data_IF_319748507549
#
_entry.id   IF_319748507549
#
_cell.length_a   1.000
_cell.length_b   1.000
_cell.length_c   1.000
_cell.angle_alpha   90.00
_cell.angle_beta   90.00
_cell.angle_gamma   90.00
#
_symmetry.space_group_name_H-M   'P 1'
#
loop_
_entity.id
_entity.type
_entity.pdbx_description
1 polymer ?
#
# COMPACT_ATOMS: atom_id res chain seq x y z
N UNK A 1 -9.78 -14.63 1.37
CA UNK A 1 -9.59 -13.41 1.84
C UNK A 1 -10.24 -12.31 0.62
N UNK A 2 -10.08 -11.06 0.20
CA UNK A 2 -10.37 -10.35 -1.09
C UNK A 2 -9.26 -9.33 -0.96
N UNK A 3 -8.66 -9.08 -1.49
CA UNK A 3 -7.12 -8.30 -1.74
C UNK A 3 -7.34 -6.81 -1.26
N UNK A 4 -8.79 -6.46 -1.15
CA UNK A 4 -8.81 -5.22 -0.97
C UNK A 4 -9.07 -5.61 0.72
N UNK A 5 -8.98 -6.37 1.31
CA UNK A 5 -9.33 -6.73 2.24
C UNK A 5 -7.77 -6.35 3.09
N UNK A 6 -7.20 -6.90 2.52
CA UNK A 6 -5.35 -6.47 2.62
C UNK A 6 -5.00 -5.55 3.09
N UNK A 7 -5.12 -4.97 1.70
CA UNK A 7 -5.19 -3.12 1.12
C UNK A 7 -5.76 -2.24 1.80
N UNK A 8 -6.71 -2.57 2.58
CA UNK A 8 -7.20 -1.88 3.43
C UNK A 8 -6.81 -1.19 4.80
N UNK A 9 -5.36 -2.43 5.33
CA UNK A 9 -3.90 -2.12 6.51
C UNK A 9 -3.21 -1.04 5.96
N UNK A 10 -2.78 -0.20 4.36
CA UNK A 10 -2.84 1.16 3.95
C UNK A 10 -3.30 2.09 4.87
N UNK A 11 -4.60 1.88 5.26
CA UNK A 11 -5.33 2.79 5.58
C UNK A 11 -6.55 2.92 6.99
N UNK A 12 -5.51 2.13 7.78
CA UNK A 12 -5.71 1.63 9.03
C UNK A 12 -4.95 2.60 10.00
N UNK A 13 -4.66 3.69 10.21
CA UNK A 13 -3.41 4.13 10.82
C UNK A 13 -3.70 4.08 12.84
N UNK A 14 -4.54 3.61 12.77
CA UNK A 14 -4.66 2.65 14.52
C UNK A 14 -3.85 1.45 14.46
N UNK A 15 -3.90 0.67 13.51
CA UNK A 15 -3.02 -0.26 13.67
C UNK A 15 -1.74 -0.29 13.97
N UNK A 16 -1.30 0.90 12.71
CA UNK A 16 -0.09 1.36 13.50
C UNK A 16 0.59 2.04 14.72
N UNK A 17 -0.69 2.53 15.18
CA UNK A 17 0.01 2.66 16.46
C UNK A 17 -0.02 1.76 17.37
N UNK A 18 -1.13 0.76 17.41
CA UNK A 18 -1.40 0.10 18.52
C UNK A 18 -0.71 -1.40 18.15
N UNK A 19 -0.29 -1.88 17.02
CA UNK A 19 0.42 -3.29 16.67
C UNK A 19 2.03 -2.84 16.60
N UNK A 20 2.11 -1.60 15.98
CA UNK A 20 3.72 -1.22 15.36
C UNK A 20 4.49 -0.12 16.25
N UNK A 21 3.52 0.18 17.53
CA UNK A 21 3.96 1.17 17.85
C UNK A 21 4.04 2.70 17.48
N UNK A 22 3.72 2.79 15.98
CA UNK A 22 4.31 3.84 15.48
C UNK A 22 2.99 4.59 14.65
N UNK A 23 2.85 5.75 16.07
CA UNK A 23 1.62 6.40 15.58
C UNK A 23 2.03 7.64 14.27
N UNK A 24 1.02 7.58 13.63
CA UNK A 24 0.53 8.64 12.33
C UNK A 24 -0.53 9.76 12.86
N UNK A 25 0.55 10.90 12.90
CA UNK A 25 -0.95 12.04 13.09
C UNK A 25 -0.84 12.84 11.86
N UNK A 26 -2.10 12.37 11.24
CA UNK A 26 -3.02 12.71 10.17
C UNK A 26 -4.58 12.54 10.12
N UNK A 27 -4.95 13.27 9.15
CA UNK A 27 -6.55 13.17 9.32
C UNK A 27 -7.58 12.76 8.07
N UNK A 28 -8.29 12.52 7.62
CA UNK A 28 -9.11 12.55 6.42
C UNK A 28 -8.52 12.95 5.44
N UNK A 29 -8.60 14.77 5.69
CA UNK A 29 -7.85 15.58 4.86
C UNK A 29 -6.53 15.46 4.18
N UNK A 30 -6.02 14.19 4.54
CA UNK A 30 -4.81 14.11 3.54
C UNK A 30 -4.99 12.85 2.74
N UNK A 31 -6.45 12.84 2.27
CA UNK A 31 -6.49 11.48 1.60
C UNK A 31 -7.13 11.82 0.48
N UNK A 32 -7.24 12.02 -1.01
CA UNK A 32 -7.49 12.51 -2.05
C UNK A 32 -7.94 11.30 -3.05
N UNK A 33 -9.39 10.71 -3.33
CA UNK A 33 -9.78 9.56 -3.75
C UNK A 33 -10.28 10.32 -5.67
N UNK A 34 -9.66 9.87 -6.70
CA UNK A 34 -9.89 9.56 -7.99
C UNK A 34 -10.74 8.50 -8.10
N UNK A 35 -10.79 8.35 -9.48
CA UNK A 35 -11.97 7.41 -10.13
C UNK A 35 -10.84 5.90 -9.69
N UNK A 36 -10.06 5.87 -10.56
CA UNK A 36 -8.44 4.76 -9.79
C UNK A 36 -7.67 4.79 -9.02
N UNK A 37 -7.72 5.62 -8.46
CA UNK A 37 -6.56 6.15 -7.59
C UNK A 37 -7.04 6.42 -6.24
N UNK A 38 -6.42 6.24 -5.17
CA UNK A 38 -6.28 7.13 -3.76
C UNK A 38 -4.99 7.23 -3.24
N UNK A 39 -5.00 8.78 -3.27
CA UNK A 39 -3.47 9.46 -2.90
C UNK A 39 -3.47 9.99 -1.78
N UNK A 40 -1.95 9.65 -1.12
CA UNK A 40 -1.75 10.03 0.58
C UNK A 40 -0.40 10.69 0.61
N UNK A 41 0.13 11.24 2.04
CA UNK A 41 1.38 11.62 2.28
C UNK A 41 1.05 11.55 3.80
N UNK A 42 1.84 10.82 4.73
CA UNK A 42 1.74 11.63 5.70
C UNK A 42 3.48 11.11 6.87
N UNK A 43 3.55 11.82 8.20
CA UNK A 43 4.70 11.28 8.82
C UNK A 43 4.49 10.64 10.17
N UNK A 44 5.20 9.39 10.18
CA UNK A 44 5.51 8.15 10.65
C UNK A 44 5.92 8.28 11.90
N UNK A 45 6.25 8.36 12.86
CA UNK A 45 7.07 8.80 14.00
C UNK A 45 7.42 6.85 14.97
N UNK A 46 8.34 6.91 14.55
CA UNK A 46 9.28 5.67 15.79
C UNK A 46 9.03 5.78 17.18
N UNK A 47 9.08 4.49 18.03
CA UNK A 47 9.22 4.60 19.17
C UNK A 47 10.61 4.93 19.98
N UNK A 48 11.50 5.23 19.12
CA UNK A 48 12.99 6.09 19.72
C UNK A 48 13.15 7.70 18.85
N UNK A 49 12.40 8.13 18.45
CA UNK A 49 12.12 9.58 17.89
C UNK A 49 12.76 9.66 16.53
N UNK A 50 12.68 9.09 15.51
CA UNK A 50 13.08 9.12 14.19
C UNK A 50 11.92 9.17 13.23
N UNK A 51 11.80 9.91 12.60
CA UNK A 51 10.45 10.19 11.07
C UNK A 51 10.67 9.39 10.11
N UNK A 52 9.72 8.56 9.87
CA UNK A 52 9.75 8.29 8.17
C UNK A 52 8.20 9.42 7.36
N UNK A 53 9.15 9.91 6.42
CA UNK A 53 8.69 10.95 5.74
C UNK A 53 7.68 10.09 4.76
N UNK A 54 6.23 9.43 4.49
CA UNK A 54 5.67 9.05 3.42
C UNK A 54 5.15 10.29 2.58
N UNK A 55 5.96 11.34 1.92
CA UNK A 55 5.80 12.00 0.95
C UNK A 55 4.38 11.56 0.02
N UNK A 56 4.58 10.48 -0.38
CA UNK A 56 3.65 9.80 -1.43
C UNK A 56 3.08 8.04 -1.23
N UNK A 57 1.67 7.98 -1.57
CA UNK A 57 1.38 6.40 -0.94
C UNK A 57 0.08 6.86 -2.23
N UNK A 58 0.07 6.09 -3.19
CA UNK A 58 -0.67 5.82 -4.18
C UNK A 58 -1.44 4.29 -4.12
N UNK A 59 -2.17 3.87 -3.62
CA UNK A 59 -3.44 3.05 -4.25
C UNK A 59 -4.22 3.30 -5.59
N UNK A 60 -3.68 2.01 -6.43
CA UNK A 60 -4.10 1.94 -7.44
C UNK A 60 -5.22 1.11 -7.18
N UNK A 61 -6.84 1.04 -7.66
CA UNK A 61 -7.50 0.36 -7.58
C UNK A 61 -7.53 0.38 -6.49
N UNK A 62 -7.97 -1.08 -6.02
CA UNK A 62 -8.14 -1.27 -4.56
C UNK A 62 -7.11 -2.33 -4.03
N UNK A 63 -6.05 -2.74 -4.65
CA UNK A 63 -5.59 -3.74 -3.92
C UNK A 63 -3.97 -3.60 -4.41
N UNK A 64 -3.41 -2.90 -4.79
CA UNK A 64 -2.35 -2.27 -5.14
C UNK A 64 -1.49 -0.74 -4.87
N UNK A 65 -0.43 -0.82 -4.53
CA UNK A 65 0.07 0.30 -3.66
C UNK A 65 1.25 0.70 -3.74
N UNK A 66 1.65 1.77 -4.37
CA UNK A 66 3.00 2.33 -4.63
C UNK A 66 3.26 3.51 -3.70
N UNK A 67 4.46 2.95 -2.42
CA UNK A 67 4.78 4.75 -1.61
C UNK A 67 6.08 4.89 -1.78
N UNK A 68 6.29 6.07 -1.61
CA UNK A 68 7.76 7.07 -1.91
C UNK A 68 7.55 7.72 -0.52
N UNK A 69 8.97 7.31 0.19
CA UNK A 69 9.24 7.88 1.21
C UNK A 69 10.55 7.85 1.57
N UNK A 70 11.03 8.56 2.43
CA UNK A 70 12.52 8.71 3.60
C UNK A 70 12.53 8.30 5.11
N UNK A 71 13.60 7.91 4.99
CA UNK A 71 13.68 7.69 6.80
C UNK A 71 15.32 7.74 6.42
N UNK A 72 15.41 9.10 7.56
CA UNK A 72 16.85 9.54 7.96
C UNK A 72 17.88 9.59 6.65
N UNK A 73 17.82 10.54 5.61
CA UNK A 73 17.65 10.44 4.30
C UNK A 73 17.99 9.40 3.03
N UNK A 74 17.93 8.00 3.79
CA UNK A 74 17.76 6.93 3.14
C UNK A 74 16.15 6.79 1.82
N UNK A 75 16.00 6.24 0.94
CA UNK A 75 15.12 6.40 0.21
C UNK A 75 14.16 5.08 0.66
N UNK A 76 12.79 5.13 0.93
CA UNK A 76 12.03 4.31 1.29
C UNK A 76 10.93 3.94 0.07
N UNK A 77 10.93 2.62 -0.76
CA UNK A 77 10.09 3.30 -1.67
C UNK A 77 9.58 1.15 -1.81
N UNK A 78 8.15 0.81 -2.12
CA UNK A 78 7.87 -0.21 -1.97
C UNK A 78 6.44 -0.12 -3.01
N UNK A 79 6.22 -1.14 -3.91
CA UNK A 79 5.29 -1.94 -4.28
C UNK A 79 4.82 -2.90 -4.03
N UNK A 80 3.50 -2.89 -3.36
CA UNK A 80 2.77 -4.07 -2.74
C UNK A 80 1.36 -4.15 -3.64
N UNK A 81 1.13 -5.46 -4.02
CA UNK A 81 -0.17 -5.95 -4.59
C UNK A 81 -0.94 -7.01 -4.04
N UNK A 82 -1.98 -6.98 -4.15
CA UNK A 82 -2.92 -8.64 -3.97
C UNK A 82 -3.85 -9.03 -4.91
N UNK A 83 -3.85 -10.21 -5.61
CA UNK A 83 -4.21 -11.11 -6.19
C UNK A 83 -5.20 -12.03 -5.68
N UNK A 84 -6.25 -11.77 -6.16
CA UNK A 84 -7.22 -13.56 -5.97
C UNK A 84 -6.80 -14.33 -6.03
N UNK A 85 -6.98 -15.20 -5.54
CA UNK A 85 -6.69 -17.49 -5.93
C UNK A 85 -8.18 -17.93 -5.56
N UNK A 86 -8.92 -17.72 -6.17
CA UNK A 86 -10.31 -18.76 -5.65
C UNK A 86 -10.11 -19.11 -4.32
N UNK A 87 -10.53 -20.04 -4.30
CA UNK A 87 -10.48 -20.94 -3.06
C UNK A 87 -9.11 -21.23 -1.99
N UNK A 88 -7.82 -20.42 -3.22
CA UNK A 88 -6.69 -20.04 -2.09
C UNK A 88 -6.17 -19.25 -1.29
N UNK A 89 -7.48 -18.51 -1.60
CA UNK A 89 -7.13 -17.32 -1.00
C UNK A 89 -6.96 -15.78 -1.36
N UNK A 90 -5.53 -15.19 -1.07
CA UNK A 90 -5.04 -14.31 -1.27
C UNK A 90 -4.02 -14.69 -1.78
N UNK A 91 -2.80 -13.77 -3.15
CA UNK A 91 -1.64 -14.06 -2.73
C UNK A 91 -1.30 -12.27 -2.69
N UNK A 92 -0.37 -11.94 -2.12
CA UNK A 92 0.24 -10.93 -1.87
C UNK A 92 1.65 -10.75 -2.40
N UNK A 93 2.01 -9.81 -3.26
CA UNK A 93 3.64 -9.35 -3.68
C UNK A 93 3.83 -8.05 -3.31
N UNK A 94 5.45 -8.35 -2.75
CA UNK A 94 6.07 -7.10 -2.46
C UNK A 94 7.20 -6.80 -3.14
N UNK A 95 7.56 -5.68 -3.37
CA UNK A 95 8.74 -4.98 -4.28
C UNK A 95 9.20 -4.18 -3.61
N UNK A 96 10.51 -4.24 -3.29
CA UNK A 96 11.32 -2.89 -2.30
C UNK A 96 12.05 -2.49 -3.40
N UNK A 97 12.56 -1.31 -3.57
CA UNK A 97 13.27 -0.92 -3.81
C UNK A 97 14.45 0.11 -3.42
N UNK A 98 15.62 0.13 -3.65
CA UNK A 98 16.41 1.05 -3.14
C UNK A 98 17.26 1.93 -4.61
N UNK A 99 17.75 3.06 -4.97
CA UNK A 99 19.08 3.87 -5.71
C UNK A 99 19.86 2.69 -5.83
N UNK A 100 20.55 2.46 -7.23
CA UNK A 100 21.48 1.16 -7.67
C UNK A 100 22.51 2.09 -7.08
N UNK A 101 24.02 1.26 -7.15
CA UNK A 101 25.33 1.47 -7.16
C UNK A 101 25.52 2.45 -7.99
N UNK A 102 26.71 3.14 -7.94
CA UNK A 102 26.89 4.75 -8.59
C UNK A 102 26.24 5.65 -8.06
N UNK A 103 24.61 5.65 -8.14
CA UNK A 103 23.45 6.62 -7.87
C UNK A 103 24.46 7.37 -6.42
N UNK A 104 24.40 8.25 -6.42
CA UNK A 104 24.84 9.28 -5.33
C UNK A 104 26.20 9.21 -4.48
N UNK A 105 27.21 8.41 -5.28
CA UNK A 105 28.20 7.53 -4.55
C UNK A 105 27.88 6.29 -3.79
N UNK A 106 26.98 5.79 -3.97
CA UNK A 106 26.82 4.22 -3.35
C UNK A 106 27.60 3.53 -4.06
N UNK A 107 28.22 2.24 -2.96
CA UNK A 107 28.35 0.97 -3.13
C UNK A 107 27.68 -0.14 -3.27
N UNK A 108 27.91 -1.05 -4.36
CA UNK A 108 26.76 -2.22 -4.49
C UNK A 108 26.80 -2.69 -2.85
N UNK A 109 27.58 -2.63 -1.92
CA UNK A 109 27.42 -3.12 -0.54
C UNK A 109 26.33 -2.47 0.32
N UNK A 110 26.17 -1.28 -0.06
CA UNK A 110 25.27 0.08 0.51
C UNK A 110 23.67 -0.66 0.23
N UNK A 111 23.87 -1.06 -1.11
CA UNK A 111 22.50 -1.10 -1.99
C UNK A 111 22.22 -2.89 -1.29
N UNK A 112 22.86 -3.66 -1.57
CA UNK A 112 22.74 -5.18 -0.82
C UNK A 112 22.22 -5.25 0.75
N UNK A 113 23.00 -3.84 1.51
CA UNK A 113 22.61 -3.88 2.79
C UNK A 113 21.37 -3.20 3.13
N UNK A 114 20.64 -2.26 2.33
CA UNK A 114 19.58 -1.72 2.36
C UNK A 114 17.85 -2.17 2.27
N UNK A 115 18.51 -2.94 0.56
CA UNK A 115 17.51 -4.17 0.56
C UNK A 115 17.60 -5.40 1.64
N UNK A 116 18.14 -6.06 2.39
CA UNK A 116 17.88 -6.42 3.31
C UNK A 116 17.60 -6.10 4.37
N UNK A 117 18.06 -5.31 4.99
CA UNK A 117 17.33 -3.90 5.89
C UNK A 117 15.57 -4.09 5.82
N UNK A 118 15.45 -3.46 4.25
CA UNK A 118 14.34 -3.00 4.11
C UNK A 118 13.02 -4.25 3.94
N UNK A 119 13.56 -5.79 3.15
CA UNK A 119 13.19 -6.70 3.26
C UNK A 119 12.88 -7.59 4.66
N UNK A 120 13.77 -7.00 5.70
CA UNK A 120 13.52 -7.89 7.08
C UNK A 120 12.57 -6.95 7.56
N UNK A 121 12.50 -5.46 7.35
CA UNK A 121 11.74 -5.04 8.37
C UNK A 121 10.20 -5.44 7.57
N UNK A 122 9.54 -5.10 6.16
CA UNK A 122 8.72 -5.39 5.76
C UNK A 122 8.03 -6.92 5.88
N UNK A 123 9.57 -8.08 6.01
CA UNK A 123 8.49 -9.43 6.12
C UNK A 123 8.23 -8.89 7.70
N UNK A 124 8.63 -8.66 8.90
CA UNK A 124 8.33 -8.66 10.03
C UNK A 124 7.16 -7.73 9.96
N UNK A 125 6.78 -6.75 9.82
CA UNK A 125 5.15 -6.26 9.85
C UNK A 125 4.24 -7.28 9.13
N UNK A 126 4.26 -7.62 8.06
CA UNK A 126 3.78 -9.14 7.44
C UNK A 126 3.39 -10.02 8.22
N UNK A 127 4.18 -10.06 8.71
CA UNK A 127 4.26 -11.62 9.98
C UNK A 127 3.29 -11.19 11.25
N UNK A 128 3.57 -9.67 11.65
CA UNK A 128 2.75 -9.24 12.76
C UNK A 128 1.37 -9.07 12.06
N UNK A 129 1.39 -8.33 10.66
CA UNK A 129 -0.27 -8.41 10.68
C UNK A 129 -0.78 -9.64 10.45
N UNK A 130 -0.42 -10.43 9.35
CA UNK A 130 -1.26 -11.09 9.15
C UNK A 130 -2.14 -12.27 10.16
N UNK A 131 -1.70 -12.69 11.62
CA UNK A 131 -2.41 -13.70 12.64
C UNK A 131 -3.49 -12.45 12.57
N UNK A 132 -3.82 -10.91 12.92
CA UNK A 132 -4.48 -9.86 12.87
C UNK A 132 -5.34 -9.98 11.55
N UNK A 133 -5.07 -9.94 10.49
CA UNK A 133 -6.13 -10.01 9.43
C UNK A 133 -6.75 -11.35 9.34
N UNK A 134 -6.20 -12.43 9.76
CA UNK A 134 -6.80 -13.34 9.52
C UNK A 134 -7.76 -13.92 10.28
N UNK A 135 -7.60 -12.83 11.44
CA UNK A 135 -9.14 -12.81 12.44
C UNK A 135 -10.24 -12.33 12.30
N UNK A 136 -9.92 -11.14 10.73
CA UNK A 136 -10.78 -9.87 10.72
C UNK A 136 -12.17 -11.01 9.89
N UNK A 137 -13.61 -10.65 10.56
CA UNK A 137 -14.85 -10.71 9.99
C UNK A 137 -15.27 -9.66 8.85
N UNK A 138 -15.32 -9.50 7.95
CA UNK A 138 -15.85 -8.26 7.11
C UNK A 138 -17.61 -8.32 7.42
N UNK A 139 -18.21 -7.39 7.55
CA UNK A 139 -19.50 -7.35 6.92
C UNK A 139 -20.25 -6.84 9.18
N UNK A 140 -19.19 -6.91 9.93
CA UNK A 140 -19.54 -6.69 11.98
C UNK A 140 -18.96 -5.12 11.90
N UNK A 141 -18.49 -4.51 11.08
CA UNK A 141 -17.34 -3.32 11.21
C UNK A 141 -18.23 -2.26 12.20
N UNK A 142 -18.21 -1.84 13.09
CA UNK A 142 -18.55 -0.30 13.93
C UNK A 142 -17.47 0.69 13.41
N UNK A 143 -17.62 1.71 13.37
CA UNK A 143 -16.25 2.83 12.99
C UNK A 143 -16.07 3.70 13.72
N UNK A 144 -15.67 3.84 14.53
CA UNK A 144 -15.20 5.38 15.52
C UNK A 144 -14.69 6.10 14.88
N UNK A 145 -14.44 7.43 15.35
CA UNK A 145 -14.12 9.11 14.68
C UNK A 145 -12.76 8.37 14.26
N UNK A 146 -11.36 7.90 14.92
CA UNK A 146 -10.36 7.48 14.75
C UNK A 146 -10.24 6.78 13.24
N UNK A 147 -11.24 6.17 12.75
CA UNK A 147 -11.15 4.84 11.66
C UNK A 147 -11.80 5.92 10.08
N UNK A 148 -11.94 7.01 10.25
CA UNK A 148 -12.46 7.74 9.18
C UNK A 148 -11.88 7.83 7.87
N UNK A 149 -10.02 7.46 7.51
CA UNK A 149 -9.73 7.21 6.81
C UNK A 149 -10.02 5.91 6.60
N UNK A 150 -10.18 4.74 6.92
CA UNK A 150 -9.97 3.14 6.66
C UNK A 150 -11.52 3.13 6.10
N UNK A 151 -13.04 3.97 6.48
CA UNK A 151 -13.92 4.24 6.51
C UNK A 151 -14.48 4.74 4.94
N UNK A 152 -13.21 5.67 4.80
CA UNK A 152 -13.65 6.39 3.22
C UNK A 152 -12.62 5.01 2.11
N UNK A 153 -11.50 4.76 2.84
CA UNK A 153 -11.08 3.62 1.40
C UNK A 153 -12.42 2.30 1.52
N UNK A 154 -12.54 1.94 2.20
CA UNK A 154 -13.90 1.01 2.36
C UNK A 154 -15.25 1.86 1.64
N UNK A 155 -15.34 2.38 1.75
CA UNK A 155 -16.76 3.11 0.84
C UNK A 155 -16.08 3.41 -0.71
N UNK A 156 -15.02 3.94 -1.07
CA UNK A 156 -14.07 3.62 -2.74
C UNK A 156 -14.06 2.14 -3.13
N UNK A 157 -13.74 1.08 -2.14
CA UNK A 157 -13.23 -0.15 -2.09
C UNK A 157 -14.90 -0.62 -2.81
N UNK A 158 -16.14 -0.60 -2.47
CA UNK A 158 -17.27 -1.13 -2.37
C UNK A 158 -17.72 -0.44 -3.51
N UNK A 159 -17.53 1.17 -3.94
CA UNK A 159 -18.04 1.20 -5.13
C UNK A 159 -17.44 1.01 -6.53
N UNK A 160 -15.89 1.12 -5.80
CA UNK A 160 -15.28 0.76 -7.89
C UNK A 160 -15.66 -0.43 -8.36
N UNK A 161 -15.58 -0.37 -9.77
CA UNK A 161 -15.60 -0.49 -10.73
C UNK A 161 -15.35 -1.52 -10.96
N UNK A 162 -16.88 -2.77 -11.33
CA UNK A 162 -16.48 -3.66 -11.52
C UNK A 162 -16.53 -4.26 -12.86
N UNK A 163 -15.80 -4.71 -13.64
CA UNK A 163 -15.76 -5.42 -14.92
C UNK A 163 -15.29 -6.67 -15.13
N UNK A 164 -15.28 -7.57 -16.13
CA UNK A 164 -15.36 -8.63 -16.80
C UNK A 164 -14.46 -8.66 -17.30
N UNK A 165 -13.15 -9.35 -17.37
CA UNK A 165 -12.20 -9.74 -18.52
C UNK A 165 -12.80 -9.68 -19.60
N UNK A 166 -13.84 -10.04 -19.83
CA UNK A 166 -14.83 -9.84 -21.28
C UNK A 166 -15.23 -8.42 -21.84
N UNK A 167 -15.79 -7.70 -21.06
CA UNK A 167 -15.68 -6.34 -21.05
C UNK A 167 -14.72 -5.73 -21.09
N UNK A 168 -13.62 -5.70 -20.43
CA UNK A 168 -12.53 -5.42 -20.71
C UNK A 168 -11.49 -5.33 -22.21
N UNK A 169 -11.83 -6.94 -22.50
CA UNK A 169 -11.13 -7.21 -23.79
C UNK A 169 -12.13 -6.87 -25.19
N UNK A 170 -13.27 -6.62 -24.78
CA UNK A 170 -14.17 -6.32 -25.68
C UNK A 170 -14.08 -4.76 -25.97
N UNK A 171 -13.48 -3.54 -24.77
CA UNK A 171 -13.32 -2.10 -24.58
C UNK A 171 -11.62 -2.05 -25.62
N UNK A 172 -10.49 -2.76 -25.44
CA UNK A 172 -9.54 -2.89 -25.85
C UNK A 172 -9.64 -3.00 -27.20
N UNK A 173 -10.33 -4.18 -27.61
CA UNK A 173 -10.69 -4.30 -29.15
C UNK A 173 -11.04 -3.31 -29.90
N UNK A 174 -12.32 -2.69 -28.89
CA UNK A 174 -13.11 -1.73 -30.05
C UNK A 174 -12.22 -0.53 -30.05
N UNK A 175 -11.49 -0.02 -29.34
CA UNK A 175 -10.33 1.26 -28.89
C UNK A 175 -9.53 1.02 -30.64
N UNK A 176 -9.26 -0.24 -30.90
CA UNK A 176 -8.29 -0.42 -32.27
C UNK A 176 -6.80 -0.35 -31.36
N UNK A 177 -5.61 -0.70 -32.23
CA UNK A 177 -4.46 -0.52 -31.31
C UNK A 177 -4.02 0.50 -31.28
N UNK A 178 -3.43 1.04 -30.50
CA UNK A 178 -2.68 2.53 -30.09
C UNK A 178 -1.73 2.31 -30.98
N UNK A 179 -2.12 3.77 -32.21
CA UNK A 179 -1.17 3.94 -32.75
C UNK A 179 -0.16 4.37 -31.92
N UNK A 180 1.17 4.00 -32.03
CA UNK A 180 2.31 4.30 -31.23
C UNK A 180 2.79 5.44 -32.53
N UNK A 181 3.09 7.00 -31.93
CA UNK A 181 4.01 7.90 -32.46
C UNK A 181 5.24 7.70 -32.42
N UNK A 182 5.71 7.65 -33.25
CA UNK A 182 7.05 7.47 -33.50
C UNK A 182 7.87 8.81 -34.11
#
# INVERSE_FOLDING_TARGET
>A
MDPWIFASNAFDYQHLRVLHNSPIDSDASTMEIHEHTIDSGFVMKNEHGGEINFSHITMFGTNAIVSHGKRGGHLLQHIGAGTPMGSKGTKFFLLITTPAAGVDGRKSSDVEHDLDLLQKMHTQLFNEDVPVLNSIRPGRNMFVKSDQILARYFRYARGYPTTTLRELDRENNARGPAVTAT
#
